data_IF_726696283594
#
_entry.id   IF_726696283594
#
_cell.length_a   1.000
_cell.length_b   1.000
_cell.length_c   1.000
_cell.angle_alpha   90.00
_cell.angle_beta   90.00
_cell.angle_gamma   90.00
#
_symmetry.space_group_name_H-M   'P 1'
#
loop_
_entity.id
_entity.type
_entity.pdbx_description
1 polymer ?
#
# COMPACT_ATOMS: atom_id res chain seq x y z
N UNK A 1 21.56 0.09 -3.89
CA UNK A 1 20.96 0.33 -3.06
C UNK A 1 20.22 2.45 -3.40
N UNK A 2 19.45 2.69 -3.24
CA UNK A 2 18.43 3.62 -3.80
C UNK A 2 18.10 4.35 -2.77
N UNK A 3 19.10 5.39 -2.46
CA UNK A 3 18.31 6.35 -1.32
C UNK A 3 17.04 6.97 -1.54
N UNK A 4 15.44 6.86 -0.85
CA UNK A 4 14.43 7.32 -1.75
C UNK A 4 14.31 8.14 0.00
N UNK A 5 13.98 9.46 -0.10
CA UNK A 5 14.33 10.55 0.76
C UNK A 5 12.67 11.37 0.45
N UNK A 6 11.58 11.41 1.98
CA UNK A 6 10.64 11.70 2.00
C UNK A 6 11.11 13.50 2.22
N UNK A 7 10.64 14.80 2.36
CA UNK A 7 10.35 16.01 2.95
C UNK A 7 9.53 16.88 3.03
N UNK A 8 8.71 16.82 3.70
CA UNK A 8 7.40 17.48 3.21
C UNK A 8 6.47 16.48 2.69
N UNK A 9 5.70 17.15 1.22
CA UNK A 9 4.97 16.56 0.18
C UNK A 9 5.80 16.07 -0.51
N UNK A 10 7.44 16.71 -0.42
CA UNK A 10 7.90 16.08 -1.69
C UNK A 10 8.69 14.43 -1.12
N UNK A 11 9.08 13.77 -2.70
CA UNK A 11 9.54 13.07 -2.66
C UNK A 11 10.90 12.84 -3.45
N UNK A 12 11.99 12.15 -3.31
CA UNK A 12 12.83 12.39 -4.09
C UNK A 12 13.86 10.80 -3.96
N UNK A 13 14.39 10.44 -5.06
CA UNK A 13 15.29 9.16 -5.18
C UNK A 13 16.39 9.51 -6.44
N UNK A 14 17.25 8.46 -6.62
CA UNK A 14 18.40 9.13 -7.31
C UNK A 14 18.01 8.58 -8.80
N UNK A 15 16.81 8.22 -9.08
CA UNK A 15 16.59 7.35 -10.20
C UNK A 15 15.18 7.92 -11.23
N UNK A 16 14.31 7.98 -9.91
CA UNK A 16 13.02 8.76 -10.30
C UNK A 16 12.99 9.86 -10.57
N UNK A 17 14.25 10.34 -9.62
CA UNK A 17 13.99 12.04 -9.80
C UNK A 17 13.45 12.34 -8.42
N UNK A 18 12.69 13.80 -8.34
CA UNK A 18 11.97 14.81 -7.31
C UNK A 18 10.43 14.73 -7.66
N UNK A 19 9.46 14.29 -7.17
CA UNK A 19 7.98 14.46 -7.11
C UNK A 19 7.68 15.21 -5.73
N UNK A 20 7.01 15.88 -6.02
CA UNK A 20 5.94 16.74 -5.03
C UNK A 20 4.48 15.96 -5.71
N UNK A 21 3.75 15.71 -4.71
CA UNK A 21 2.23 15.60 -4.38
C UNK A 21 2.21 14.01 -5.59
N UNK A 22 2.93 13.11 -5.84
CA UNK A 22 3.00 12.27 -6.72
C UNK A 22 3.44 12.39 -7.97
N UNK A 23 3.29 13.90 -8.30
CA UNK A 23 3.89 14.47 -9.80
C UNK A 23 5.42 14.69 -9.87
N UNK A 24 5.26 14.13 -11.10
CA UNK A 24 7.46 14.20 -11.25
C UNK A 24 7.42 15.92 -11.71
N UNK A 25 8.67 16.33 -11.18
CA UNK A 25 9.17 17.87 -11.22
C UNK A 25 10.61 17.50 -11.67
N UNK A 26 10.53 18.12 -13.15
CA UNK A 26 11.56 17.50 -14.01
C UNK A 26 12.96 18.80 -13.20
N UNK A 27 14.26 17.99 -12.80
CA UNK A 27 15.31 19.01 -12.44
C UNK A 27 15.88 18.82 -13.73
N UNK A 28 16.96 19.56 -13.85
CA UNK A 28 18.22 19.19 -14.20
C UNK A 28 19.43 18.77 -13.57
N UNK A 29 20.46 18.14 -14.20
CA UNK A 29 21.05 17.39 -13.54
C UNK A 29 22.32 17.86 -11.83
N UNK A 30 22.59 19.39 -12.80
CA UNK A 30 22.97 19.89 -11.57
C UNK A 30 21.84 20.00 -10.40
N UNK A 31 21.00 20.59 -10.43
CA UNK A 31 19.05 20.93 -9.70
C UNK A 31 19.67 19.42 -8.56
N UNK A 32 19.52 18.63 -9.51
CA UNK A 32 18.88 16.97 -8.79
C UNK A 32 20.03 16.44 -8.18
N UNK A 33 21.35 16.93 -8.28
CA UNK A 33 22.60 16.64 -7.69
C UNK A 33 22.73 17.78 -6.08
N UNK A 34 22.28 19.32 -6.34
CA UNK A 34 22.09 20.16 -4.99
C UNK A 34 21.45 19.48 -4.53
N UNK A 35 19.97 19.27 -4.97
CA UNK A 35 19.00 18.31 -4.04
C UNK A 35 19.62 17.67 -2.93
N UNK A 36 20.08 16.06 -3.51
CA UNK A 36 20.62 14.88 -3.35
C UNK A 36 21.93 15.38 -2.20
N UNK A 37 22.52 16.71 -2.49
CA UNK A 37 23.68 16.69 -1.62
C UNK A 37 22.92 17.66 0.11
N UNK A 38 21.77 18.18 -0.21
CA UNK A 38 21.00 18.57 0.77
C UNK A 38 20.10 17.75 1.30
N UNK A 39 19.85 17.10 1.06
CA UNK A 39 18.90 15.56 1.08
C UNK A 39 20.03 14.32 2.39
N UNK A 40 21.22 14.50 1.93
CA UNK A 40 21.82 14.03 2.84
C UNK A 40 22.46 14.47 4.11
N UNK A 41 22.34 15.84 3.98
CA UNK A 41 22.66 16.51 4.90
C UNK A 41 21.73 16.51 6.21
N UNK A 42 20.27 15.54 6.10
CA UNK A 42 19.26 16.03 6.68
C UNK A 42 18.90 17.08 7.79
N UNK A 43 18.61 18.27 7.14
CA UNK A 43 18.86 19.23 7.97
C UNK A 43 19.68 19.89 8.27
N UNK A 44 20.75 19.44 8.08
CA UNK A 44 22.17 20.54 8.46
C UNK A 44 22.73 21.03 7.27
N UNK A 45 23.49 21.91 7.90
CA UNK A 45 24.16 23.40 6.52
C UNK A 45 24.73 22.13 6.31
N UNK A 46 24.90 22.43 4.32
CA UNK A 46 25.80 21.79 3.45
C UNK A 46 26.14 22.69 3.28
N UNK A 47 27.89 22.73 3.17
CA UNK A 47 28.85 24.03 2.75
C UNK A 47 28.98 24.16 1.22
N UNK A 48 28.94 25.16 0.77
CA UNK A 48 29.38 25.72 -0.42
C UNK A 48 30.40 24.96 -1.11
N UNK A 49 31.45 24.78 -0.07
CA UNK A 49 32.78 23.77 -0.66
C UNK A 49 32.56 22.81 -0.98
N UNK A 50 31.46 22.02 -0.26
CA UNK A 50 31.06 20.34 -0.27
C UNK A 50 30.60 20.29 -1.18
N UNK A 51 29.36 21.43 -1.49
CA UNK A 51 28.02 21.47 -2.89
C UNK A 51 29.13 21.01 -4.34
N UNK A 52 30.20 22.15 -4.03
CA UNK A 52 31.09 22.64 -5.39
C UNK A 52 31.70 20.81 -5.77
N UNK A 53 32.41 20.29 -5.18
CA UNK A 53 33.13 19.02 -5.10
C UNK A 53 32.09 18.32 -5.40
N UNK A 54 31.28 18.31 -5.01
CA UNK A 54 30.22 17.08 -5.55
C UNK A 54 29.50 17.60 -6.44
N UNK A 55 28.95 18.61 -7.29
CA UNK A 55 28.10 18.57 -7.96
C UNK A 55 28.56 19.28 -9.36
N UNK A 56 30.28 19.70 -9.17
CA UNK A 56 30.85 20.18 -10.66
C UNK A 56 32.02 19.55 -10.75
N UNK A 57 31.96 18.67 -12.16
CA UNK A 57 33.24 17.84 -12.22
C UNK A 57 34.48 18.53 -12.12
N UNK A 58 34.79 20.08 -12.61
CA UNK A 58 35.62 20.91 -12.01
C UNK A 58 36.18 21.22 -10.74
N UNK A 59 35.74 20.68 -9.98
CA UNK A 59 35.67 20.85 -8.26
C UNK A 59 35.38 22.80 -8.54
N UNK A 60 35.29 23.35 -9.81
CA UNK A 60 35.28 24.73 -9.25
C UNK A 60 34.46 24.98 -9.72
N UNK A 61 33.54 26.53 -8.86
CA UNK A 61 32.19 26.79 -9.30
C UNK A 61 32.28 28.46 -8.15
N UNK A 62 31.80 29.53 -8.72
CA UNK A 62 31.78 30.67 -8.32
C UNK A 62 30.45 30.75 -7.73
N UNK A 63 30.53 31.33 -6.63
CA UNK A 63 29.17 32.06 -5.60
C UNK A 63 28.13 31.90 -6.38
N UNK A 64 28.01 32.59 -7.54
CA UNK A 64 27.28 32.90 -8.41
C UNK A 64 26.43 31.68 -8.62
N UNK A 65 27.30 30.71 -9.51
CA UNK A 65 26.83 29.78 -10.48
C UNK A 65 26.24 28.54 -9.31
N UNK A 66 26.65 28.89 -7.91
CA UNK A 66 25.62 27.95 -6.95
C UNK A 66 24.67 29.05 -6.59
N UNK A 67 24.22 29.70 -6.63
CA UNK A 67 23.38 30.67 -6.49
C UNK A 67 22.02 30.31 -6.99
N UNK A 68 22.43 30.51 -8.47
CA UNK A 68 21.65 30.17 -9.96
C UNK A 68 21.22 28.84 -9.49
N UNK A 69 21.98 27.89 -9.28
CA UNK A 69 21.19 26.43 -9.44
C UNK A 69 20.28 26.19 -8.30
N UNK A 70 20.42 27.04 -7.05
CA UNK A 70 19.82 26.83 -5.83
C UNK A 70 18.45 27.80 -6.09
N UNK A 71 18.46 28.68 -6.90
CA UNK A 71 16.75 29.45 -7.63
C UNK A 71 16.74 28.68 -8.48
N UNK A 72 17.39 28.35 -9.72
CA UNK A 72 16.39 27.12 -10.27
C UNK A 72 16.00 25.77 -9.39
N UNK A 73 16.66 25.37 -8.94
CA UNK A 73 15.78 24.42 -8.06
C UNK A 73 14.59 24.65 -7.16
N UNK A 74 14.92 25.86 -6.32
CA UNK A 74 13.62 26.69 -5.62
C UNK A 74 12.21 27.09 -6.67
N UNK A 75 12.74 27.28 -8.01
CA UNK A 75 11.85 27.93 -8.82
C UNK A 75 10.89 26.84 -9.16
N UNK A 76 11.69 25.26 -9.46
CA UNK A 76 11.25 24.26 -9.68
C UNK A 76 9.98 23.56 -8.93
N UNK A 77 10.66 23.70 -7.69
CA UNK A 77 9.87 23.33 -6.71
C UNK A 77 8.35 24.37 -6.46
N UNK A 78 8.63 25.34 -6.64
CA UNK A 78 7.18 26.29 -6.52
C UNK A 78 6.54 26.16 -7.86
N UNK A 79 7.14 25.69 -8.84
CA UNK A 79 6.06 25.66 -10.02
C UNK A 79 5.36 24.31 -10.05
N UNK A 80 5.63 23.55 -9.38
CA UNK A 80 5.49 21.96 -8.84
C UNK A 80 3.98 22.79 -8.06
N UNK A 81 3.75 23.62 -7.16
CA UNK A 81 2.76 23.83 -6.30
C UNK A 81 3.42 23.69 -5.19
N UNK A 82 4.70 23.48 -4.69
CA UNK A 82 4.85 23.22 -3.33
C UNK A 82 5.77 24.61 -2.52
N UNK A 83 5.83 24.16 -1.57
CA UNK A 83 6.58 25.21 -0.69
C UNK A 83 7.72 25.33 -0.56
N UNK A 84 8.61 27.05 -0.48
CA UNK A 84 10.19 26.74 -0.52
C UNK A 84 10.96 26.24 0.81
N UNK A 85 11.18 25.09 1.13
CA UNK A 85 11.78 24.38 2.05
C UNK A 85 13.27 24.38 2.34
N UNK A 86 14.22 25.20 1.25
CA UNK A 86 15.34 25.32 1.24
C UNK A 86 15.66 26.65 1.74
N UNK A 87 16.39 26.66 2.80
CA UNK A 87 17.13 27.91 3.60
C UNK A 87 18.63 28.21 3.21
N UNK A 88 18.68 29.41 2.76
CA UNK A 88 19.97 30.44 2.92
C UNK A 88 20.89 30.39 4.53
N UNK A 89 21.76 29.65 4.31
CA UNK A 89 22.10 30.30 6.02
C UNK A 89 23.81 30.83 5.37
N UNK A 90 23.71 31.91 6.10
CA UNK A 90 24.71 33.55 5.57
C UNK A 90 25.97 32.93 5.80
N UNK A 91 27.09 33.23 5.18
CA UNK A 91 28.44 32.70 4.92
C UNK A 91 28.59 31.40 4.98
N UNK A 92 28.13 30.17 5.25
CA UNK A 92 27.86 28.81 5.52
C UNK A 92 27.44 27.90 4.40
N UNK A 93 26.44 28.47 3.65
CA UNK A 93 25.45 27.29 3.06
C UNK A 93 24.05 27.29 2.82
N UNK A 94 23.64 25.90 2.63
CA UNK A 94 22.11 25.79 2.56
C UNK A 94 21.66 24.92 3.75
N UNK A 95 20.71 24.66 3.69
CA UNK A 95 19.78 23.22 4.57
C UNK A 95 18.50 23.56 4.36
N UNK A 96 18.00 21.95 4.57
CA UNK A 96 16.63 22.00 4.29
C UNK A 96 16.19 22.51 5.62
N UNK A 97 14.98 23.07 5.58
CA UNK A 97 13.60 23.45 6.51
C UNK A 97 13.01 22.63 7.03
N UNK A 98 12.63 21.43 6.39
CA UNK A 98 11.91 20.48 6.89
C UNK A 98 12.56 19.36 7.33
N UNK A 99 12.09 18.31 8.09
CA UNK A 99 12.73 17.12 8.25
C UNK A 99 12.80 16.36 7.21
N UNK A 100 13.98 15.90 6.92
CA UNK A 100 13.97 14.53 6.22
C UNK A 100 14.09 13.40 6.43
N UNK A 101 13.24 12.22 5.87
CA UNK A 101 13.02 11.06 6.19
C UNK A 101 13.76 10.46 5.31
N UNK A 102 14.96 9.63 5.73
CA UNK A 102 15.80 8.76 4.61
C UNK A 102 14.71 7.28 5.19
N UNK A 103 14.19 6.95 3.93
CA UNK A 103 13.98 5.33 3.40
C UNK A 103 15.19 4.78 2.90
N UNK A 104 15.78 3.86 3.20
CA UNK A 104 16.47 3.11 2.33
C UNK A 104 15.59 1.95 1.94
N UNK A 105 15.01 2.38 0.15
CA UNK A 105 14.83 1.14 -0.51
C UNK A 105 16.25 0.58 -0.34
N UNK A 106 16.34 -0.21 0.48
CA UNK A 106 16.70 -1.48 -0.38
C UNK A 106 15.96 -2.23 -1.48
N UNK A 107 16.58 -2.29 -2.81
CA UNK A 107 15.59 -2.85 -3.66
C UNK A 107 15.19 -4.26 -2.60
N UNK A 108 13.59 -3.91 -3.14
CA UNK A 108 13.12 -5.30 -2.73
C UNK A 108 13.47 -6.33 -2.98
N UNK A 109 15.23 -6.73 -2.55
CA UNK A 109 15.75 -7.67 -2.53
C UNK A 109 15.37 -8.47 -0.64
N UNK A 110 14.20 -9.01 -1.40
CA UNK A 110 14.17 -10.13 0.08
C UNK A 110 15.53 -10.48 -0.13
N UNK A 111 16.43 -10.08 1.39
CA UNK A 111 17.89 -10.70 1.32
C UNK A 111 17.49 -12.06 1.89
N UNK A 112 16.30 -12.60 1.40
CA UNK A 112 16.10 -13.89 1.84
C UNK A 112 16.46 -15.02 0.53
N UNK A 113 16.26 -14.39 -0.57
CA UNK A 113 17.14 -15.15 -2.02
C UNK A 113 18.16 -14.91 -2.41
N UNK A 114 19.05 -16.08 -2.15
CA UNK A 114 20.32 -15.67 -2.05
C UNK A 114 20.98 -15.84 -3.61
N UNK A 115 19.88 -16.69 -4.33
CA UNK A 115 19.74 -16.60 -5.65
C UNK A 115 19.30 -16.01 -6.61
N UNK A 116 19.91 -14.60 -6.84
CA UNK A 116 20.26 -13.68 -7.83
C UNK A 116 20.41 -14.39 -9.32
N UNK A 117 19.25 -14.03 -10.33
CA UNK A 117 19.54 -14.31 -11.80
C UNK A 117 20.83 -13.79 -12.27
N UNK A 118 21.65 -14.63 -12.76
CA UNK A 118 23.10 -14.04 -13.71
C UNK A 118 22.67 -13.61 -14.71
N UNK A 119 21.80 -13.79 -15.22
CA UNK A 119 20.80 -13.05 -16.94
C UNK A 119 20.19 -11.59 -16.38
N UNK A 120 21.28 -10.66 -16.72
CA UNK A 120 20.97 -8.95 -16.55
C UNK A 120 20.10 -8.89 -17.06
N UNK A 121 19.36 -9.30 -18.17
CA UNK A 121 17.87 -8.70 -18.75
C UNK A 121 16.84 -9.61 -18.03
N UNK A 122 17.05 -11.19 -17.28
CA UNK A 122 16.22 -10.96 -16.23
C UNK A 122 16.36 -10.17 -15.24
N UNK A 123 16.96 -9.94 -14.98
CA UNK A 123 17.36 -8.79 -13.89
C UNK A 123 16.32 -7.44 -13.82
N UNK A 124 16.77 -6.81 -15.29
CA UNK A 124 15.86 -5.56 -15.82
C UNK A 124 14.71 -6.07 -15.66
N UNK A 125 14.29 -6.80 -16.32
CA UNK A 125 13.03 -7.22 -16.30
C UNK A 125 12.31 -7.34 -14.69
N UNK A 126 12.66 -8.05 -14.03
CA UNK A 126 12.45 -7.89 -12.58
C UNK A 126 11.70 -6.47 -12.38
N UNK A 127 13.20 -5.51 -12.13
CA UNK A 127 12.99 -4.18 -12.00
C UNK A 127 11.92 -3.56 -12.44
N UNK A 128 11.68 -3.56 -13.95
CA UNK A 128 10.47 -3.11 -14.37
C UNK A 128 9.11 -3.82 -13.62
N UNK A 129 9.02 -4.78 -13.52
CA UNK A 129 7.66 -5.26 -13.11
C UNK A 129 7.99 -4.48 -11.37
N UNK A 130 9.21 -4.29 -10.77
CA UNK A 130 8.75 -4.03 -9.23
C UNK A 130 8.23 -2.02 -9.56
N UNK A 131 8.80 -1.53 -10.99
CA UNK A 131 8.29 0.01 -11.29
C UNK A 131 6.78 -0.45 -11.78
N UNK A 132 6.21 -0.97 -12.50
CA UNK A 132 5.16 -1.42 -12.80
C UNK A 132 4.00 -1.06 -11.17
N UNK A 133 4.27 -2.17 -10.65
CA UNK A 133 3.66 -2.79 -9.22
C UNK A 133 3.40 -1.36 -8.75
N UNK A 134 4.64 -0.44 -8.41
CA UNK A 134 4.64 0.68 -7.78
C UNK A 134 3.76 1.27 -8.32
N UNK A 135 3.34 2.24 -9.12
CA UNK A 135 1.60 2.74 -9.71
C UNK A 135 0.47 2.33 -9.00
N UNK A 136 0.36 0.83 -9.06
CA UNK A 136 -0.52 0.27 -8.59
C UNK A 136 -2.32 0.67 -9.90
N UNK A 137 -1.84 1.19 -10.38
CA UNK A 137 -3.33 1.03 -11.33
C UNK A 137 -3.48 -0.63 -12.01
N UNK A 138 -4.67 -0.85 -12.30
CA UNK A 138 -4.75 -1.99 -12.78
C UNK A 138 -4.27 -2.26 -14.22
N UNK A 139 -3.81 -1.72 -15.06
CA UNK A 139 -2.90 -1.67 -16.60
C UNK A 139 -1.53 -2.35 -15.95
N UNK A 140 -0.94 -1.13 -14.66
CA UNK A 140 0.30 -1.36 -14.45
C UNK A 140 0.64 -2.41 -13.74
N UNK A 141 -0.47 -3.38 -12.69
CA UNK A 141 -0.17 -4.20 -12.43
C UNK A 141 -0.46 -5.62 -13.53
N UNK A 142 -0.99 -5.43 -14.49
CA UNK A 142 -0.89 -6.44 -15.23
C UNK A 142 0.49 -6.31 -16.27
N UNK A 143 1.06 -5.11 -16.21
CA UNK A 143 2.09 -4.71 -16.98
C UNK A 143 3.39 -5.52 -15.87
N UNK A 144 3.02 -5.48 -14.89
CA UNK A 144 4.00 -5.93 -13.78
C UNK A 144 4.27 -7.76 -13.52
N UNK A 145 2.99 -8.43 -13.56
CA UNK A 145 2.83 -9.72 -14.22
C UNK A 145 3.48 -10.22 -15.38
N UNK A 146 3.24 -9.44 -16.64
CA UNK A 146 4.06 -9.43 -17.65
C UNK A 146 5.06 -9.43 -17.50
N UNK A 147 6.32 -8.25 -17.11
CA UNK A 147 7.28 -8.55 -17.12
C UNK A 147 8.13 -9.39 -16.06
N UNK A 148 7.01 -9.77 -14.46
CA UNK A 148 7.81 -10.86 -14.35
C UNK A 148 7.51 -12.47 -15.15
N UNK A 149 6.73 -12.36 -16.03
CA UNK A 149 6.99 -13.32 -16.88
C UNK A 149 8.30 -13.60 -17.77
N UNK A 150 8.17 -12.23 -18.60
CA UNK A 150 9.43 -12.20 -19.12
C UNK A 150 11.16 -12.73 -18.40
N UNK A 151 10.65 -11.83 -17.56
CA UNK A 151 12.28 -12.08 -16.33
C UNK A 151 12.23 -14.11 -16.91
N UNK A 152 10.66 -14.88 -15.67
CA UNK A 152 11.32 -16.14 -15.72
C UNK A 152 11.09 -17.05 -17.10
N UNK A 153 10.81 -16.21 -18.15
CA UNK A 153 11.03 -16.86 -19.72
C UNK A 153 12.52 -16.77 -19.70
N UNK A 154 13.20 -16.26 -18.91
CA UNK A 154 14.65 -15.83 -19.47
C UNK A 154 15.69 -16.82 -18.83
N UNK A 155 15.01 -16.86 -17.06
CA UNK A 155 15.47 -17.33 -16.46
C UNK A 155 14.51 -17.89 -15.30
N UNK A 156 13.89 -19.39 -15.97
CA UNK A 156 13.45 -20.18 -15.31
C UNK A 156 13.58 -20.45 -13.53
N UNK A 157 14.73 -20.59 -13.28
CA UNK A 157 14.97 -20.34 -11.83
C UNK A 157 15.47 -19.43 -11.02
N UNK A 158 14.95 -18.08 -11.71
CA UNK A 158 14.96 -16.90 -10.76
C UNK A 158 13.59 -16.81 -9.94
N UNK A 159 14.10 -17.40 -8.77
CA UNK A 159 13.36 -17.66 -7.25
C UNK A 159 12.76 -16.34 -7.14
N UNK A 160 13.18 -14.99 -6.92
CA UNK A 160 12.65 -13.47 -7.14
C UNK A 160 11.46 -13.35 -7.97
N UNK A 161 12.04 -13.27 -8.80
CA UNK A 161 10.79 -13.63 -10.26
C UNK A 161 9.58 -13.75 -9.57
N UNK A 162 9.51 -15.29 -9.84
CA UNK A 162 8.03 -16.20 -9.27
C UNK A 162 7.89 -15.55 -8.08
N UNK A 163 8.63 -15.12 -6.85
CA UNK A 163 8.14 -15.05 -5.28
C UNK A 163 7.20 -13.20 -6.44
N UNK A 164 7.64 -12.38 -6.63
CA UNK A 164 7.31 -10.95 -6.96
C UNK A 164 5.78 -11.33 -8.01
N UNK A 165 5.88 -11.98 -8.87
CA UNK A 165 4.84 -13.22 -9.41
C UNK A 165 3.48 -13.38 -8.57
N UNK A 166 3.84 -14.33 -7.59
CA UNK A 166 3.31 -14.33 -6.12
C UNK A 166 2.11 -13.33 -5.73
N UNK A 167 3.16 -12.16 -5.20
CA UNK A 167 2.69 -11.22 -4.67
C UNK A 167 2.12 -10.32 -5.24
N UNK A 168 2.00 -10.11 -6.77
CA UNK A 168 1.09 -9.36 -7.45
C UNK A 168 -0.35 -9.93 -7.75
N UNK A 169 -0.21 -11.63 -7.99
CA UNK A 169 -1.45 -12.34 -7.95
C UNK A 169 -1.98 -11.83 -6.61
N UNK A 170 -1.44 -12.25 -5.41
CA UNK A 170 -2.03 -11.74 -4.26
C UNK A 170 -2.90 -10.54 -4.03
N UNK A 171 -2.11 -9.00 -4.46
CA UNK A 171 -2.87 -7.86 -4.81
C UNK A 171 -3.67 -7.69 -6.01
N UNK A 172 -3.81 -8.59 -7.14
CA UNK A 172 -5.12 -8.49 -7.83
C UNK A 172 -6.08 -9.34 -7.19
N UNK A 173 -6.15 -10.25 -6.22
CA UNK A 173 -6.89 -10.87 -4.98
C UNK A 173 -7.80 -9.88 -4.36
N UNK A 174 -6.84 -9.39 -3.99
CA UNK A 174 -6.98 -7.82 -2.74
C UNK A 174 -7.96 -6.95 -3.41
N UNK A 175 -7.52 -6.62 -4.25
CA UNK A 175 -8.00 -5.07 -5.24
C UNK A 175 -8.88 -5.58 -5.89
N UNK A 176 -9.67 -6.97 -6.04
CA UNK A 176 -10.57 -7.51 -7.03
C UNK A 176 -10.17 -7.64 -8.36
N UNK A 177 -9.15 -7.01 -9.09
CA UNK A 177 -8.77 -7.28 -10.29
C UNK A 177 -9.16 -8.69 -10.84
N UNK A 178 -8.69 -9.67 -10.09
CA UNK A 178 -8.67 -10.92 -10.73
C UNK A 178 -9.86 -11.60 -9.82
N UNK A 179 -10.68 -12.92 -10.23
CA UNK A 179 -11.42 -13.74 -8.63
C UNK A 179 -10.19 -14.14 -8.03
N UNK A 180 -11.00 -13.75 -6.63
CA UNK A 180 -9.62 -14.19 -5.25
C UNK A 180 -9.49 -15.97 -5.79
N UNK A 181 -9.98 -16.54 -5.84
CA UNK A 181 -9.85 -18.10 -5.87
C UNK A 181 -9.00 -18.57 -7.02
N UNK A 182 -8.86 -17.95 -8.21
CA UNK A 182 -7.98 -18.43 -9.30
C UNK A 182 -6.79 -17.29 -9.49
N UNK A 183 -7.01 -15.90 -8.65
CA UNK A 183 -5.94 -15.48 -8.37
C UNK A 183 -4.95 -16.14 -6.95
N UNK A 184 -5.20 -16.61 -6.14
CA UNK A 184 -4.52 -17.48 -5.10
C UNK A 184 -4.12 -18.91 -5.53
N UNK A 185 -5.08 -19.40 -6.13
CA UNK A 185 -4.51 -20.63 -7.30
C UNK A 185 -3.37 -20.30 -7.67
N UNK A 186 -2.69 -19.60 -8.73
CA UNK A 186 -2.01 -18.99 -9.35
C UNK A 186 -0.71 -17.80 -8.75
N UNK A 187 -1.15 -17.83 -7.23
CA UNK A 187 0.04 -17.26 -6.68
C UNK A 187 0.33 -18.52 -5.85
N UNK A 188 -0.21 -19.27 -5.15
CA UNK A 188 0.05 -20.53 -4.71
C UNK A 188 1.18 -20.98 -5.64
N UNK A 189 0.92 -21.04 -6.89
CA UNK A 189 1.79 -22.23 -7.88
C UNK A 189 3.27 -21.24 -8.26
N UNK A 190 3.26 -20.09 -8.16
CA UNK A 190 4.36 -19.37 -8.87
C UNK A 190 5.35 -19.31 -6.97
N UNK A 191 4.50 -19.62 -5.59
CA UNK A 191 5.24 -19.63 -5.06
C UNK A 191 5.85 -20.40 -4.34
N UNK A 192 4.95 -21.48 -5.10
CA UNK A 192 6.19 -23.25 -4.39
C UNK A 192 6.85 -23.41 -5.54
N UNK A 193 6.76 -22.68 -6.56
CA UNK A 193 7.86 -22.54 -8.13
C UNK A 193 8.81 -21.77 -7.66
N UNK A 194 8.90 -20.76 -6.58
CA UNK A 194 9.82 -19.70 -6.11
C UNK A 194 10.61 -20.49 -4.67
N UNK A 195 10.12 -21.34 -3.90
CA UNK A 195 10.43 -22.18 -3.06
C UNK A 195 11.39 -23.78 -3.51
N UNK A 196 10.96 -23.96 -4.67
CA UNK A 196 11.69 -25.07 -5.42
C UNK A 196 13.06 -24.36 -5.79
N UNK A 197 13.18 -23.30 -6.74
CA UNK A 197 14.02 -22.45 -6.82
C UNK A 197 14.97 -22.17 -5.54
N UNK A 198 14.46 -21.53 -4.55
CA UNK A 198 15.06 -21.40 -3.26
C UNK A 198 14.13 -21.13 -2.31
N UNK A 199 14.32 -22.06 -1.46
CA UNK A 199 14.04 -22.92 0.20
C UNK A 199 13.92 -21.45 0.91
N UNK A 200 14.54 -21.05 1.56
CA UNK A 200 15.23 -19.83 2.03
C UNK A 200 14.33 -18.42 1.57
N UNK A 201 13.40 -18.91 0.35
CA UNK A 201 12.53 -17.35 -0.07
C UNK A 201 11.82 -17.28 0.88
N UNK A 202 12.01 -15.60 1.63
CA UNK A 202 11.11 -15.70 2.87
C UNK A 202 9.81 -14.94 2.20
N UNK A 203 9.94 -14.22 0.90
CA UNK A 203 8.91 -13.28 -0.08
C UNK A 203 7.84 -14.72 -0.32
N UNK A 204 8.51 -15.62 -0.83
CA UNK A 204 7.94 -16.76 -1.66
C UNK A 204 6.85 -17.84 -0.64
N UNK A 205 7.61 -17.77 0.69
CA UNK A 205 7.02 -18.46 1.67
C UNK A 205 5.86 -17.96 2.39
N UNK A 206 6.08 -16.27 2.51
CA UNK A 206 5.41 -15.35 2.66
C UNK A 206 3.63 -15.53 1.68
N UNK A 207 4.21 -15.48 0.46
CA UNK A 207 3.00 -15.89 -0.24
C UNK A 207 2.31 -17.03 -0.34
N UNK A 208 2.95 -17.76 0.10
CA UNK A 208 1.86 -19.04 -0.10
C UNK A 208 0.90 -19.53 1.57
N UNK A 209 1.75 -19.03 2.48
CA UNK A 209 1.32 -18.58 4.10
C UNK A 209 -0.02 -17.70 3.74
N UNK A 210 -0.02 -16.78 3.45
CA UNK A 210 -1.01 -15.85 2.75
C UNK A 210 -2.06 -16.37 1.89
N UNK A 211 -1.83 -17.21 0.49
CA UNK A 211 -2.69 -17.76 0.01
C UNK A 211 -3.38 -19.08 1.19
N UNK A 212 -3.15 -19.87 2.14
CA UNK A 212 -3.12 -20.59 2.91
C UNK A 212 -4.43 -20.10 3.60
N UNK A 213 -3.70 -19.59 4.50
CA UNK A 213 -4.80 -18.39 5.53
C UNK A 213 -5.79 -17.76 4.70
N UNK A 214 -5.68 -17.34 4.01
CA UNK A 214 -7.10 -15.89 3.01
C UNK A 214 -7.80 -16.83 2.11
N UNK A 215 -7.27 -17.50 1.55
CA UNK A 215 -7.94 -18.30 -0.18
C UNK A 215 -8.11 -19.43 0.33
N UNK A 216 -7.60 -20.56 0.91
CA UNK A 216 -8.14 -21.40 1.53
C UNK A 216 -8.33 -21.55 2.83
N UNK A 217 -8.53 -20.83 3.59
CA UNK A 217 -9.01 -20.70 4.97
C UNK A 217 -8.28 -21.86 5.72
N UNK A 218 -7.09 -22.17 5.64
CA UNK A 218 -6.11 -22.62 6.66
C UNK A 218 -5.54 -21.48 7.69
N UNK A 219 -6.37 -20.74 8.76
CA UNK A 219 -5.51 -19.74 8.60
C UNK A 219 -4.28 -20.46 9.80
N UNK A 220 -4.42 -21.13 10.58
CA UNK A 220 -3.31 -21.97 11.44
C UNK A 220 -2.12 -22.46 10.52
N UNK A 221 -2.43 -23.11 9.09
CA UNK A 221 -1.18 -23.42 8.30
C UNK A 221 -0.36 -22.11 7.79
N UNK A 222 -1.31 -21.50 7.55
CA UNK A 222 -0.89 -19.97 6.64
C UNK A 222 0.05 -19.14 7.58
N UNK A 223 -0.39 -19.20 9.25
CA UNK A 223 0.24 -18.46 10.16
C UNK A 223 1.71 -18.95 10.08
N UNK A 224 1.95 -20.55 10.04
CA UNK A 224 3.13 -21.32 10.78
C UNK A 224 3.63 -20.73 9.37
N UNK A 225 3.60 -20.78 8.18
CA UNK A 225 4.35 -20.27 7.02
C UNK A 225 4.97 -18.95 7.04
N UNK A 226 3.81 -18.04 7.70
CA UNK A 226 4.08 -16.26 7.54
C UNK A 226 5.16 -16.44 9.24
N UNK A 227 4.95 -17.07 9.83
CA UNK A 227 5.95 -16.88 11.03
C UNK A 227 7.39 -16.94 10.83
N UNK A 228 7.67 -18.29 9.65
CA UNK A 228 8.42 -18.91 9.25
C UNK A 228 9.09 -17.85 8.35
N UNK A 229 8.49 -17.22 7.44
CA UNK A 229 8.84 -16.02 6.92
C UNK A 229 9.26 -14.95 7.42
N UNK A 230 8.85 -14.42 8.39
CA UNK A 230 9.19 -13.08 9.17
C UNK A 230 10.34 -13.50 9.73
N UNK A 231 10.81 -14.72 10.49
CA UNK A 231 12.15 -15.21 11.15
C UNK A 231 12.96 -15.22 9.85
N UNK A 232 13.00 -15.73 8.33
CA UNK A 232 13.94 -15.99 7.84
C UNK A 232 14.39 -14.07 7.05
N UNK A 233 13.28 -13.51 6.99
CA UNK A 233 13.92 -11.65 7.00
C UNK A 233 12.98 -11.00 7.36
N UNK A 234 13.94 -10.41 8.59
CA UNK A 234 12.48 -9.23 9.52
C UNK A 234 12.58 -8.31 8.95
N UNK A 235 13.61 -7.91 7.57
CA UNK A 235 13.11 -6.51 7.20
C UNK A 235 12.49 -6.54 6.10
N UNK A 236 11.78 -7.90 5.69
CA UNK A 236 10.95 -7.71 4.09
C UNK A 236 9.34 -7.46 5.00
N UNK A 237 9.20 -6.52 4.47
CA UNK A 237 7.63 -5.63 4.87
C UNK A 237 6.91 -6.58 4.51
N UNK A 238 6.97 -7.40 3.49
CA UNK A 238 5.63 -7.85 3.34
C UNK A 238 5.22 -9.10 4.01
N UNK A 239 6.26 -9.78 4.52
CA UNK A 239 5.49 -10.99 4.98
C UNK A 239 5.11 -10.34 6.45
N UNK A 240 5.54 -9.58 7.23
CA UNK A 240 4.44 -8.82 8.28
C UNK A 240 3.41 -8.17 7.84
N UNK A 241 2.89 -7.63 6.52
CA UNK A 241 1.42 -7.64 6.00
C UNK A 241 0.74 -8.53 5.83
N UNK A 242 1.59 -9.48 5.09
CA UNK A 242 0.85 -10.87 4.94
C UNK A 242 0.30 -11.33 6.00
N UNK A 243 1.19 -11.52 7.19
CA UNK A 243 0.92 -11.87 8.70
C UNK A 243 -0.07 -11.33 8.61
N UNK A 244 -0.12 -10.32 8.96
CA UNK A 244 -1.07 -9.10 10.02
C UNK A 244 -2.63 -9.72 9.77
N UNK A 245 -2.14 -10.03 8.13
CA UNK A 245 -3.73 -10.53 7.28
C UNK A 245 -4.73 -11.79 8.05
N UNK A 246 -3.23 -12.90 8.32
CA UNK A 246 -3.49 -13.88 8.69
C UNK A 246 -3.93 -13.81 10.18
N UNK A 247 -3.19 -12.79 11.09
CA UNK A 247 -3.68 -12.47 12.16
C UNK A 247 -5.28 -11.77 12.72
N UNK A 248 -5.63 -10.82 11.65
CA UNK A 248 -6.63 -10.20 11.67
C UNK A 248 -7.94 -11.51 11.17
N UNK A 249 -7.63 -12.43 10.25
CA UNK A 249 -8.25 -13.27 10.07
C UNK A 249 -8.82 -14.16 11.53
N UNK A 250 -7.89 -14.60 12.29
CA UNK A 250 -7.95 -15.60 13.58
C UNK A 250 -8.35 -14.78 14.77
N UNK A 251 -8.59 -13.36 14.45
CA UNK A 251 -8.82 -12.25 15.43
C UNK A 251 -8.10 -12.14 16.57
N UNK A 252 -6.73 -11.89 16.29
CA UNK A 252 -5.74 -11.75 16.69
C UNK A 252 -5.35 -10.00 16.59
N UNK A 253 -6.22 -9.16 17.10
CA UNK A 253 -6.49 -7.93 16.15
C UNK A 253 -5.22 -7.07 16.71
N UNK A 254 -4.80 -7.12 18.06
CA UNK A 254 -2.91 -6.08 18.61
C UNK A 254 -2.10 -6.92 18.12
N UNK A 255 -1.93 -7.84 17.58
CA UNK A 255 -0.85 -8.45 17.08
C UNK A 255 -1.00 -7.89 15.70
N UNK A 256 -1.95 -7.74 14.47
CA UNK A 256 -1.70 -6.89 13.63
C UNK A 256 -1.45 -6.19 13.19
N UNK A 257 -2.83 -5.05 14.09
CA UNK A 257 -1.62 -3.89 14.73
C UNK A 257 -0.28 -3.76 14.34
N UNK A 258 0.30 -4.47 15.73
CA UNK A 258 1.61 -4.29 15.45
C UNK A 258 2.56 -4.84 14.18
N UNK A 259 2.20 -6.39 13.69
CA UNK A 259 2.61 -6.47 12.80
C UNK A 259 2.78 -5.36 11.61
N UNK A 260 1.12 -4.19 11.29
CA UNK A 260 1.45 -3.45 10.34
C UNK A 260 1.98 -2.05 10.56
N UNK A 261 2.26 -2.24 11.54
CA UNK A 261 3.17 -0.94 12.41
C UNK A 261 4.37 -0.69 11.96
N UNK A 262 5.17 -2.14 12.18
CA UNK A 262 5.97 -2.61 12.06
C UNK A 262 6.31 -2.42 10.45
N UNK A 263 5.97 -2.92 9.07
CA UNK A 263 5.67 -2.91 7.54
C UNK A 263 5.34 -1.12 7.59
N UNK A 264 4.88 0.04 8.46
CA UNK A 264 5.32 1.06 8.17
C UNK A 264 6.58 1.37 8.22
N UNK A 265 7.10 0.91 9.24
CA UNK A 265 8.70 1.46 10.06
C UNK A 265 9.27 1.29 8.71
N UNK A 266 9.12 0.33 7.71
CA UNK A 266 10.05 -0.62 6.91
C UNK A 266 9.88 0.11 5.34
N UNK A 267 8.43 0.58 5.43
CA UNK A 267 7.80 0.95 4.16
C UNK A 267 7.33 2.10 4.02
N UNK A 268 7.66 3.03 5.05
CA UNK A 268 7.41 4.48 5.01
C UNK A 268 6.40 5.15 4.02
N UNK A 269 7.11 4.49 2.81
CA UNK A 269 6.19 5.60 1.64
C UNK A 269 5.52 4.79 1.15
N UNK A 270 5.12 3.82 1.43
CA UNK A 270 3.83 2.80 0.78
C UNK A 270 2.75 3.41 1.29
N UNK A 271 1.88 3.96 0.42
CA UNK A 271 0.56 4.45 1.10
C UNK A 271 -0.57 3.11 1.26
N UNK A 272 -0.25 2.14 1.02
CA UNK A 272 -0.95 0.96 1.11
C UNK A 272 -0.97 0.28 2.33
N UNK A 273 0.85 0.41 3.52
CA UNK A 273 0.64 -0.15 4.59
C UNK A 273 0.16 1.20 5.62
N UNK A 274 -0.09 2.02 5.08
CA UNK A 274 -0.49 3.44 6.02
C UNK A 274 -2.25 3.04 6.05
N UNK A 275 -2.86 2.94 4.98
CA UNK A 275 -4.03 1.97 4.62
C UNK A 275 -4.47 1.48 5.27
N UNK A 276 -3.67 0.16 5.50
CA UNK A 276 -3.69 -1.00 6.37
C UNK A 276 -3.97 -0.66 7.88
N UNK A 277 -2.84 -0.18 8.09
CA UNK A 277 -2.72 0.16 9.43
C UNK A 277 -3.65 1.20 10.13
N UNK A 278 -4.86 2.23 9.50
CA UNK A 278 -5.77 2.76 9.61
C UNK A 278 -7.24 1.58 9.81
N UNK A 279 -7.17 0.80 9.08
CA UNK A 279 -8.32 -0.08 8.64
C UNK A 279 -8.06 -1.15 9.90
N UNK A 280 -7.17 -1.59 10.35
CA UNK A 280 -6.87 -2.91 11.54
C UNK A 280 -6.75 -2.35 12.77
N UNK A 281 -6.36 -0.88 13.31
CA UNK A 281 -6.47 -0.31 14.23
C UNK A 281 -8.05 0.09 14.40
N UNK A 282 -8.73 0.28 13.24
CA UNK A 282 -10.48 0.17 13.09
C UNK A 282 -11.37 -1.17 13.86
N UNK A 283 -10.41 -1.98 13.15
CA UNK A 283 -10.77 -3.55 13.68
C UNK A 283 -10.55 -3.90 14.42
N UNK A 284 -9.51 -3.30 15.42
CA UNK A 284 -8.92 -3.87 16.50
C UNK A 284 -10.08 -2.76 17.69
N UNK A 285 -11.43 -1.96 17.08
CA UNK A 285 -11.72 -0.91 18.11
C UNK A 285 -10.77 0.03 18.59
N UNK A 286 -9.79 0.36 18.05
CA UNK A 286 -8.24 1.16 18.46
C UNK A 286 -9.32 2.78 17.36
N UNK A 287 -10.39 3.16 18.21
CA UNK A 287 -11.16 4.01 16.74
C UNK A 287 -10.33 5.67 17.02
N UNK A 288 -9.20 5.98 18.05
CA UNK A 288 -8.94 7.35 18.27
C UNK A 288 -7.42 7.09 17.09
N UNK A 289 -6.77 6.22 17.48
CA UNK A 289 -5.46 5.52 16.76
C UNK A 289 -5.89 5.77 15.24
N UNK A 290 -7.38 5.08 14.82
CA UNK A 290 -7.54 4.16 13.14
C UNK A 290 -7.71 5.74 12.66
N UNK A 291 -8.77 7.34 13.56
CA UNK A 291 -8.70 8.21 12.81
C UNK A 291 -7.72 8.94 12.86
N UNK A 292 -6.83 9.01 14.18
CA UNK A 292 -5.44 10.16 13.51
C UNK A 292 -4.55 9.27 12.18
N UNK A 293 -4.43 7.92 12.38
CA UNK A 293 -4.21 7.17 10.90
C UNK A 293 -4.93 7.26 10.29
N UNK A 294 -5.86 7.44 9.27
CA UNK A 294 -6.84 7.74 8.77
C UNK A 294 -6.55 8.76 8.01
N UNK A 295 -6.35 10.47 9.28
CA UNK A 295 -6.07 11.88 8.51
C UNK A 295 -4.48 11.77 8.20
N UNK A 296 -3.75 11.35 8.71
CA UNK A 296 -2.37 11.41 8.01
C UNK A 296 -2.24 10.76 6.90
N UNK A 297 -3.08 9.78 6.59
CA UNK A 297 -2.77 8.80 5.31
C UNK A 297 -3.52 9.88 4.54
N UNK A 298 -4.34 10.62 4.92
CA UNK A 298 -5.54 11.28 3.47
C UNK A 298 -4.39 12.49 3.54
N UNK A 299 -3.99 13.29 4.00
CA UNK A 299 -3.21 14.50 4.33
C UNK A 299 -1.52 13.71 3.63
N UNK A 300 -1.12 13.03 3.78
CA UNK A 300 0.41 12.43 3.25
C UNK A 300 0.47 12.13 1.55
N UNK A 301 -0.57 11.40 1.40
CA UNK A 301 -1.18 10.84 0.12
C UNK A 301 -2.30 11.63 -0.42
N UNK A 302 -2.28 12.66 -0.54
CA UNK A 302 -3.37 13.40 -0.81
C UNK A 302 -4.24 13.67 -2.13
N UNK A 303 -3.01 12.59 -2.98
CA UNK A 303 -3.35 13.05 -4.81
C UNK A 303 -3.73 11.13 -4.92
N UNK A 304 -3.66 10.36 -3.86
CA UNK A 304 -3.88 8.87 -4.41
C UNK A 304 -5.63 8.88 -3.78
N UNK A 305 -6.77 8.41 -4.79
CA UNK A 305 -7.81 8.30 -4.28
C UNK A 305 -7.80 7.22 -3.66
N UNK A 306 -7.07 6.16 -3.42
CA UNK A 306 -7.54 4.92 -2.39
C UNK A 306 -7.02 5.12 -0.75
N UNK A 307 -6.18 6.24 -1.20
CA UNK A 307 -5.87 6.99 0.50
C UNK A 307 -7.35 7.86 1.01
N UNK A 308 -7.66 8.61 -0.31
CA UNK A 308 -9.21 9.19 0.29
C UNK A 308 -10.47 8.41 0.77
N UNK A 309 -10.06 7.41 -0.37
CA UNK A 309 -11.48 6.48 0.17
C UNK A 309 -11.48 5.87 1.47
N UNK A 310 -9.91 4.91 1.98
CA UNK A 310 -9.57 4.72 3.00
C UNK A 310 -10.35 5.69 3.95
N UNK A 311 -9.76 6.57 4.12
CA UNK A 311 -10.03 7.89 5.18
C UNK A 311 -11.50 8.08 5.15
N UNK A 312 -12.03 7.95 4.14
CA UNK A 312 -13.83 7.97 4.61
C UNK A 312 -14.21 6.84 4.82
N UNK A 313 -13.82 5.45 4.84
CA UNK A 313 -13.61 4.42 5.52
C UNK A 313 -14.03 4.21 7.04
N UNK A 314 -12.59 4.98 7.08
CA UNK A 314 -12.45 5.14 8.80
C UNK A 314 -13.52 6.02 9.49
N UNK A 315 -13.34 7.37 8.95
CA UNK A 315 -14.42 8.03 9.32
C UNK A 315 -15.86 7.67 9.21
N UNK A 316 -16.26 6.94 8.46
CA UNK A 316 -17.61 6.58 8.52
C UNK A 316 -18.08 5.37 9.26
N UNK A 317 -17.13 4.24 9.73
CA UNK A 317 -16.90 3.74 10.78
C UNK A 317 -17.27 4.26 12.23
N UNK A 318 -16.56 5.73 12.58
CA UNK A 318 -16.63 6.38 13.57
C UNK A 318 -17.64 7.33 13.77
N UNK A 319 -18.57 7.09 12.79
CA UNK A 319 -19.97 8.03 13.11
C UNK A 319 -19.47 9.44 12.43
N UNK A 320 -18.33 9.63 12.08
CA UNK A 320 -17.97 11.06 11.40
C UNK A 320 -18.12 11.13 9.82
N UNK A 321 -19.98 11.38 9.73
CA UNK A 321 -20.41 11.26 8.19
C UNK A 321 -19.73 12.00 7.33
N UNK A 322 -19.72 13.54 8.19
CA UNK A 322 -19.48 14.70 7.18
C UNK A 322 -17.89 14.62 6.71
N UNK A 323 -17.00 14.21 7.40
CA UNK A 323 -15.83 13.79 7.23
C UNK A 323 -15.61 12.81 6.04
N UNK A 324 -16.57 11.67 6.34
CA UNK A 324 -16.26 10.49 5.58
C UNK A 324 -16.72 11.39 3.62
N UNK A 325 -18.00 11.93 3.98
CA UNK A 325 -18.26 12.14 2.49
C UNK A 325 -17.51 13.13 2.08
N UNK A 326 -16.72 14.35 3.30
CA UNK A 326 -15.52 15.15 2.64
C UNK A 326 -14.62 14.23 1.53
N UNK A 327 -14.41 13.52 2.10
CA UNK A 327 -13.22 12.26 2.02
C UNK A 327 -13.49 11.77 0.83
N UNK A 328 -15.16 11.13 0.70
CA UNK A 328 -15.70 10.03 -0.87
C UNK A 328 -15.60 10.82 -1.65
N UNK A 329 -15.89 12.40 -1.86
CA UNK A 329 -15.92 13.39 -2.54
C UNK A 329 -14.62 13.53 -3.10
N UNK A 330 -13.35 14.05 -2.23
CA UNK A 330 -11.96 13.69 -2.64
C UNK A 330 -11.59 12.83 -3.27
N UNK A 331 -12.16 11.74 -3.29
CA UNK A 331 -11.56 9.92 -3.97
C UNK A 331 -12.16 10.55 -5.24
N UNK A 332 -13.32 10.89 -5.22
CA UNK A 332 -14.09 10.64 -6.63
C UNK A 332 -13.79 11.87 -7.71
N UNK A 333 -13.58 12.90 -7.39
CA UNK A 333 -12.56 14.15 -7.85
C UNK A 333 -11.35 13.60 -8.42
N UNK A 334 -10.67 12.88 -7.60
CA UNK A 334 -9.27 12.27 -8.06
C UNK A 334 -9.59 11.02 -9.04
N UNK A 335 -10.74 11.04 -9.53
CA UNK A 335 -10.91 9.57 -10.64
C UNK A 335 -11.01 8.27 -9.84
N UNK A 336 -11.46 8.45 -8.59
CA UNK A 336 -11.88 6.83 -7.90
C UNK A 336 -12.34 5.75 -8.42
N UNK A 337 -12.19 4.88 -9.01
CA UNK A 337 -12.67 3.79 -10.24
C UNK A 337 -14.02 3.48 -9.41
N UNK A 338 -14.92 2.45 -9.79
CA UNK A 338 -16.57 2.20 -9.51
C UNK A 338 -15.97 1.06 -8.07
N UNK A 339 -14.91 0.53 -8.26
CA UNK A 339 -14.52 -0.30 -6.80
C UNK A 339 -14.37 0.43 -5.45
N UNK A 340 -13.89 1.67 -5.39
CA UNK A 340 -13.33 2.70 -4.58
C UNK A 340 -14.61 3.69 -4.08
N UNK A 341 -15.62 3.49 -4.64
CA UNK A 341 -16.83 4.40 -4.52
C UNK A 341 -17.55 3.76 -3.35
N UNK A 342 -17.79 2.09 -3.15
CA UNK A 342 -18.27 2.22 -2.15
C UNK A 342 -18.43 2.93 -0.94
N UNK A 343 -17.26 3.70 -0.44
CA UNK A 343 -17.46 4.49 1.21
C UNK A 343 -17.85 5.75 0.88
N UNK A 344 -18.62 6.33 -0.55
CA UNK A 344 -19.19 7.25 -0.85
C UNK A 344 -20.79 6.91 -0.56
N UNK A 345 -20.83 6.10 -1.03
CA UNK A 345 -22.27 5.28 -1.03
C UNK A 345 -23.09 4.80 0.55
N UNK A 346 -22.06 4.41 1.30
CA UNK A 346 -22.11 4.37 2.60
C UNK A 346 -22.56 5.92 3.49
N UNK A 347 -21.30 6.66 3.06
CA UNK A 347 -21.57 8.02 3.70
C UNK A 347 -22.97 8.79 3.26
N UNK A 348 -23.13 8.36 2.15
CA UNK A 348 -24.60 9.26 1.72
C UNK A 348 -25.45 8.76 2.42
N UNK A 349 -25.94 7.77 2.14
CA UNK A 349 -26.71 6.41 3.32
C UNK A 349 -27.01 6.69 4.61
N UNK A 350 -25.43 6.98 5.31
CA UNK A 350 -25.59 7.67 6.26
C UNK A 350 -26.04 8.73 6.67
N UNK A 351 -25.74 9.50 5.27
CA UNK A 351 -26.10 11.20 6.08
C UNK A 351 -28.00 11.64 5.69
N UNK A 352 -28.29 10.07 5.13
CA UNK A 352 -29.79 10.23 5.09
C UNK A 352 -29.85 10.71 3.67
N UNK A 353 -28.95 10.83 2.53
CA UNK A 353 -29.21 10.95 1.28
C UNK A 353 -29.45 9.38 -0.01
N UNK A 354 -30.40 8.75 0.55
CA UNK A 354 -30.90 7.55 0.37
C UNK A 354 -30.81 7.22 -1.31
N UNK A 355 -30.95 8.26 -1.73
CA UNK A 355 -31.48 8.10 -3.36
C UNK A 355 -30.31 8.32 -3.94
N UNK A 356 -29.69 9.30 -3.53
CA UNK A 356 -28.02 9.14 -4.14
C UNK A 356 -27.30 7.55 -4.02
N UNK A 357 -27.64 7.22 -2.68
CA UNK A 357 -26.68 6.01 -2.24
C UNK A 357 -27.00 4.97 -3.20
N UNK A 358 -28.51 4.78 -3.21
CA UNK A 358 -28.69 3.46 -4.41
C UNK A 358 -28.22 3.99 -5.59
N UNK A 359 -28.03 5.19 -6.53
CA UNK A 359 -27.58 5.74 -7.98
C UNK A 359 -26.25 5.04 -7.59
N UNK A 360 -25.71 5.49 -7.11
CA UNK A 360 -23.92 4.97 -6.57
C UNK A 360 -23.30 3.37 -6.66
N UNK A 361 -24.40 2.55 -5.57
CA UNK A 361 -24.24 0.97 -5.58
C UNK A 361 -24.88 0.38 -6.78
N UNK A 362 -25.81 1.28 -7.60
CA UNK A 362 -25.91 0.65 -8.89
C UNK A 362 -25.00 1.03 -10.16
N UNK A 363 -24.09 2.22 -10.16
CA UNK A 363 -22.70 2.27 -10.28
C UNK A 363 -21.86 0.90 -10.07
N UNK A 364 -21.52 1.10 -9.07
CA UNK A 364 -20.78 -0.41 -8.91
C UNK A 364 -21.09 -1.36 -9.18
N UNK A 365 -22.56 -1.76 -9.40
CA UNK A 365 -22.91 -3.28 -9.38
C UNK A 365 -23.06 -3.07 -11.32
N UNK A 366 -22.69 -2.27 -12.15
CA UNK A 366 -23.22 -2.11 -13.50
C UNK A 366 -22.00 -2.31 -13.96
N UNK A 367 -20.95 -1.60 -13.11
CA UNK A 367 -19.19 -1.85 -13.50
C UNK A 367 -19.20 -3.46 -13.36
N UNK A 368 -18.14 -4.10 -14.27
CA UNK A 368 -17.94 -5.20 -14.70
C UNK A 368 -16.35 -6.06 -14.06
N UNK A 369 -16.64 -4.83 -12.81
CA UNK A 369 -15.44 -5.17 -11.84
C UNK A 369 -15.91 -5.73 -10.09
N UNK A 370 -14.86 -6.62 -9.41
CA UNK A 370 -15.32 -7.33 -8.76
C UNK A 370 -15.02 -6.17 -7.30
N UNK A 371 -16.73 -6.64 -7.08
CA UNK A 371 -17.69 -5.48 -6.17
C UNK A 371 -16.89 -5.82 -4.49
N UNK A 372 -16.90 -4.83 -3.59
CA UNK A 372 -16.15 -4.28 -2.55
C UNK A 372 -17.62 -4.92 -1.77
N UNK A 373 -17.50 -6.37 -1.49
CA UNK A 373 -18.74 -6.92 -0.20
C UNK A 373 -19.23 -6.12 0.54
N UNK A 374 -18.29 -6.35 1.81
CA UNK A 374 -18.29 -5.60 2.95
C UNK A 374 -18.86 -4.32 3.19
N UNK A 375 -17.83 -3.18 2.05
CA UNK A 375 -18.76 -2.29 1.84
C UNK A 375 -19.71 -1.91 1.29
N UNK A 376 -20.23 -2.15 0.50
CA UNK A 376 -21.34 -2.58 0.09
C UNK A 376 -22.87 -3.31 0.67
N UNK A 377 -22.19 -4.24 1.76
CA UNK A 377 -22.85 -4.48 2.99
C UNK A 377 -23.18 -3.47 3.80
N UNK A 378 -22.69 -2.92 4.16
CA UNK A 378 -22.84 -2.21 5.10
C UNK A 378 -23.60 -0.82 4.76
N UNK A 379 -23.63 -0.21 3.10
CA UNK A 379 -24.35 0.68 2.75
C UNK A 379 -25.92 0.03 2.62
N UNK A 380 -25.84 -1.48 2.02
CA UNK A 380 -27.44 -1.40 2.41
C UNK A 380 -27.82 -1.30 3.44
N UNK A 381 -27.32 -2.35 4.98
CA UNK A 381 -27.59 -1.63 6.01
C UNK A 381 -28.08 -0.87 7.05
N UNK A 382 -27.05 0.25 6.06
CA UNK A 382 -27.36 1.48 6.64
C UNK A 382 -28.73 2.22 5.73
N UNK A 383 -29.11 1.57 4.23
CA UNK A 383 -30.26 1.94 3.90
C UNK A 383 -31.77 0.92 4.11
N UNK A 384 -31.66 0.27 5.28
CA UNK A 384 -32.02 -0.63 6.20
C UNK A 384 -32.51 -1.65 5.27
N UNK A 385 -31.82 -1.92 4.66
CA UNK A 385 -31.97 -3.64 3.55
C UNK A 385 -31.10 -4.41 4.36
N UNK A 386 -31.74 -5.08 5.53
CA UNK A 386 -30.29 -6.05 6.05
C UNK A 386 -30.69 -7.54 4.68
N UNK A 387 -31.34 -7.43 4.51
CA UNK A 387 -31.71 -8.60 3.02
C UNK A 387 -30.66 -8.93 2.38
N UNK A 388 -30.49 -7.65 1.52
CA UNK A 388 -29.29 -7.37 0.53
C UNK A 388 -28.15 -7.45 1.02
N UNK A 389 -27.82 -6.79 2.49
CA UNK A 389 -26.60 -6.60 3.12
C UNK A 389 -26.25 -8.66 3.18
N UNK A 390 -27.23 -9.30 3.66
CA UNK A 390 -26.45 -10.46 3.85
C UNK A 390 -25.99 -10.86 2.57
N UNK A 391 -27.08 -10.78 1.78
CA UNK A 391 -26.82 -11.59 0.51
C UNK A 391 -25.69 -10.69 -0.46
N UNK A 392 -24.68 -10.03 0.27
CA UNK A 392 -23.49 -9.43 -0.43
C UNK A 392 -22.59 -10.00 0.35
N UNK A 393 -22.53 -10.28 1.97
CA UNK A 393 -21.37 -10.80 2.58
C UNK A 393 -21.46 -12.05 2.21
N UNK A 394 -22.30 -13.21 2.22
CA UNK A 394 -22.75 -14.56 1.21
C UNK A 394 -22.22 -14.75 -0.16
N UNK A 395 -22.03 -13.56 -0.93
CA UNK A 395 -21.74 -13.64 -2.31
C UNK A 395 -19.92 -13.28 -2.18
N UNK A 396 -19.32 -12.55 -1.43
CA UNK A 396 -18.23 -12.52 -1.13
C UNK A 396 -17.42 -13.11 -0.78
N UNK A 397 -18.19 -14.52 0.64
CA UNK A 397 -17.85 -15.57 1.05
C UNK A 397 -17.60 -16.73 -0.14
N UNK A 398 -18.46 -17.08 -0.86
CA UNK A 398 -18.26 -17.69 -2.06
C UNK A 398 -17.43 -17.69 -3.15
N UNK A 399 -17.49 -16.09 -3.58
CA UNK A 399 -16.32 -15.81 -4.26
C UNK A 399 -14.92 -15.46 -3.47
N UNK A 400 -14.88 -16.09 -2.52
CA UNK A 400 -13.55 -16.06 -1.75
C UNK A 400 -12.51 -14.39 -1.18
N UNK A 401 -13.86 -13.60 -1.49
CA UNK A 401 -13.37 -12.07 -1.16
C UNK A 401 -12.50 -11.85 -0.14
N UNK A 402 -10.85 -11.97 -0.08
CA UNK A 402 -10.56 -11.63 1.72
C UNK A 402 -10.83 -11.11 2.69
N UNK A 403 -11.49 -10.14 2.27
CA UNK A 403 -12.24 -8.80 3.04
C UNK A 403 -13.56 -9.50 4.10
N UNK A 404 -13.87 -10.40 3.81
CA UNK A 404 -14.56 -11.40 3.52
C UNK A 404 -14.69 -11.86 5.78
N UNK A 405 -13.35 -12.12 5.77
CA UNK A 405 -12.87 -12.63 7.25
C UNK A 405 -12.71 -11.38 8.06
N UNK A 406 -12.56 -9.91 7.73
CA UNK A 406 -12.96 -8.79 8.35
C UNK A 406 -14.58 -8.35 8.85
N UNK A 407 -15.55 -8.63 8.06
CA UNK A 407 -16.77 -8.06 7.78
C UNK A 407 -17.53 -7.89 9.32
N UNK A 408 -17.38 -8.81 9.95
CA UNK A 408 -17.32 -9.53 11.47
C UNK A 408 -17.20 -8.61 12.64
N UNK A 409 -15.68 -7.65 12.14
CA UNK A 409 -15.46 -7.12 13.16
C UNK A 409 -15.48 -5.59 12.53
N UNK A 410 -16.22 -5.47 11.30
CA UNK A 410 -16.48 -3.83 10.86
C UNK A 410 -17.99 -3.67 11.87
N UNK A 411 -17.61 -2.06 12.45
CA UNK A 411 -18.36 -1.37 13.36
C UNK A 411 -19.55 -1.45 12.28
N UNK A 412 -20.07 -0.85 11.07
CA UNK A 412 -21.15 -0.97 10.99
C UNK A 412 -22.39 -1.65 10.33
N UNK A 413 -20.95 -3.27 10.51
CA UNK A 413 -22.19 -4.57 10.09
C UNK A 413 -22.36 -4.99 11.66
N UNK A 414 -22.21 -4.87 12.81
CA UNK A 414 -22.46 -5.21 14.08
C UNK A 414 -23.95 -5.61 14.20
N UNK A 415 -25.19 -5.09 13.87
CA UNK A 415 -26.28 -5.88 13.13
C UNK A 415 -26.15 -7.30 12.54
N UNK A 416 -25.42 -7.49 12.03
CA UNK A 416 -25.38 -8.65 11.42
C UNK A 416 -24.52 -9.77 12.21
N UNK A 417 -23.78 -9.65 12.60
CA UNK A 417 -22.63 -10.63 13.77
C UNK A 417 -23.10 -11.83 14.37
N UNK A 418 -24.96 -11.87 14.33
CA UNK A 418 -25.67 -13.08 15.30
C UNK A 418 -26.71 -13.39 14.12
N UNK A 419 -26.53 -12.91 12.84
CA UNK A 419 -27.48 -13.26 11.84
C UNK A 419 -27.09 -15.13 11.37
N UNK A 420 -27.59 -16.00 11.98
CA UNK A 420 -27.69 -17.50 11.49
C UNK A 420 -26.78 -17.54 10.34
N UNK A 421 -26.77 -16.84 9.71
CA UNK A 421 -25.86 -17.60 8.17
C UNK A 421 -24.84 -17.14 8.04
N UNK A 422 -24.63 -15.92 8.41
CA UNK A 422 -23.23 -15.00 8.47
C UNK A 422 -22.36 -15.85 9.88
N UNK A 423 -22.90 -15.70 10.96
CA UNK A 423 -22.51 -16.98 12.30
C UNK A 423 -21.53 -17.81 11.89
N UNK A 424 -23.00 -18.22 10.94
CA UNK A 424 -22.13 -20.24 10.75
C UNK A 424 -20.59 -20.27 10.03
N UNK A 425 -21.09 -19.16 8.62
CA UNK A 425 -19.68 -18.80 7.60
C UNK A 425 -18.10 -18.55 8.33
N UNK A 426 -18.54 -17.26 10.08
CA UNK A 426 -17.54 -16.87 10.30
C UNK A 426 -16.64 -17.65 11.41
N UNK A 427 -17.42 -18.67 12.10
CA UNK A 427 -17.34 -19.59 12.83
C UNK A 427 -16.50 -20.87 12.03
N UNK A 428 -16.61 -20.98 10.67
CA UNK A 428 -15.82 -21.89 10.21
C UNK A 428 -14.21 -21.34 9.97
N UNK A 429 -14.23 -19.74 9.72
CA UNK A 429 -12.76 -19.38 9.75
C UNK A 429 -12.30 -19.24 10.78
N UNK A 430 -12.44 -19.48 11.59
CA UNK A 430 -11.67 -19.24 13.09
C UNK A 430 -11.38 -20.77 13.88
N UNK A 431 -10.49 -20.94 13.79
CA UNK A 431 -10.12 -22.58 14.64
C UNK A 431 -10.71 -22.75 15.90
N UNK A 432 -11.16 -24.23 16.48
CA UNK A 432 -11.55 -24.11 17.39
C UNK A 432 -10.67 -23.80 18.43
N UNK A 433 -9.07 -23.80 18.59
CA UNK A 433 -8.27 -23.24 19.28
C UNK A 433 -8.20 -21.96 19.91
N UNK A 434 -8.50 -21.11 18.85
CA UNK A 434 -8.21 -19.66 18.73
C UNK A 434 -9.71 -19.06 19.82
N UNK A 435 -10.83 -20.04 20.49
CA UNK A 435 -11.86 -19.65 20.87
C UNK A 435 -11.38 -19.77 22.30
N UNK A 436 -10.14 -20.51 22.80
CA UNK A 436 -9.95 -20.57 24.42
C UNK A 436 -8.74 -19.74 24.91
N UNK A 437 -8.31 -18.50 24.26
CA UNK A 437 -7.58 -17.71 24.54
C UNK A 437 -8.30 -15.76 25.24
#
# INVERSE_FOLDING_TARGET
>A
MIDQYAFGNYQFDTESGLHFNGNAVHLPPKERGLLHALLNGRGQVVRKDELVTRIWPSHEASDESISRTVYRLRSAMQKAGGPDVIETVYNSGFRLRVGVRVSRIEPITGQGSTRTSQRPRAITALTAAREFLARRSPQDVDAAAHACRIAITMDPHFAAAWAMLADIRIFQAVRGLRPAREAGWLARQAAETALDADPDSAAARASRGWVAAMVEQDVARGLRDLDAAVQLDPEYWGSHVQRAWALQAAGRHSEAVAMVQRATELNAMGHGVHALLAQFQLLAGELDAAQASAQELAQRFITIDSAQAIASTVFGCCGRVDDALRYAERALALGAPPALRAPLAYALAASGQADEARRVLQEIEQAAVPQPGPCMAATYLALGDATSAVARLVDAHERGVPQFAWARDDPRLTGLREHPHLAALWAALVPPQAQAA
#
